data_IF_271414771844
#
_entry.id   IF_271414771844
#
_cell.length_a   1.000
_cell.length_b   1.000
_cell.length_c   1.000
_cell.angle_alpha   90.00
_cell.angle_beta   90.00
_cell.angle_gamma   90.00
#
_symmetry.space_group_name_H-M   'P 1'
#
loop_
_entity.id
_entity.type
_entity.pdbx_description
1 polymer ?
#
# COMPACT_ATOMS: atom_id res chain seq x y z
N UNK A 1 0.34 5.91 -6.14
CA UNK A 1 0.75 5.14 -7.44
C UNK A 1 -0.66 4.40 -7.25
N UNK A 2 -1.62 4.37 -8.49
CA UNK A 2 -2.56 4.30 -8.59
C UNK A 2 -2.58 2.72 -9.42
N UNK A 3 -2.89 1.69 -9.25
CA UNK A 3 -3.67 0.72 -10.03
C UNK A 3 -5.04 0.60 -10.49
N UNK A 4 -5.19 0.35 -11.80
CA UNK A 4 -6.64 0.20 -12.63
C UNK A 4 -7.15 -0.60 -12.06
N UNK A 5 -8.61 -0.30 -12.21
CA UNK A 5 -9.76 -1.25 -11.58
C UNK A 5 -9.68 -2.79 -11.95
N UNK A 6 -9.59 -3.05 -13.08
CA UNK A 6 -9.11 -4.59 -13.78
C UNK A 6 -7.88 -5.05 -13.23
N UNK A 7 -7.28 -4.36 -12.93
CA UNK A 7 -6.29 -4.75 -12.06
C UNK A 7 -6.35 -5.24 -10.32
N UNK A 8 -7.21 -3.99 -9.65
CA UNK A 8 -7.63 -4.31 -8.51
C UNK A 8 -8.48 -5.33 -8.26
N UNK A 9 -9.57 -5.87 -9.18
CA UNK A 9 -10.06 -7.28 -9.60
C UNK A 9 -9.44 -8.17 -9.54
N UNK A 10 -8.70 -8.26 -10.50
CA UNK A 10 -8.06 -9.23 -10.59
C UNK A 10 -7.28 -9.59 -9.60
N UNK A 11 -6.52 -8.95 -8.74
CA UNK A 11 -5.87 -9.25 -7.13
C UNK A 11 -7.27 -9.55 -6.13
N UNK A 12 -8.10 -9.14 -6.34
CA UNK A 12 -9.14 -9.52 -5.27
C UNK A 12 -9.46 -11.13 -5.44
N UNK A 13 -10.25 -11.29 -6.82
CA UNK A 13 -10.34 -12.99 -6.95
C UNK A 13 -9.11 -13.82 -6.17
N UNK A 14 -7.83 -13.48 -6.99
CA UNK A 14 -6.91 -14.31 -6.52
C UNK A 14 -6.45 -14.42 -4.97
N UNK A 15 -6.63 -13.35 -4.19
CA UNK A 15 -6.59 -13.15 -2.97
C UNK A 15 -7.81 -13.81 -2.38
N UNK A 16 -9.08 -13.99 -2.38
CA UNK A 16 -10.05 -15.02 -2.41
C UNK A 16 -9.72 -16.34 -2.34
N UNK A 17 -9.79 -16.47 -3.63
CA UNK A 17 -9.19 -17.73 -4.23
C UNK A 17 -8.03 -18.64 -3.33
N UNK A 18 -7.09 -17.73 -2.63
CA UNK A 18 -6.37 -18.10 -1.66
C UNK A 18 -6.79 -18.44 -0.42
N UNK A 19 -7.68 -17.35 0.06
CA UNK A 19 -8.22 -17.47 1.04
C UNK A 19 -8.97 -18.87 1.75
N UNK A 20 -10.03 -19.03 0.40
CA UNK A 20 -10.81 -20.52 0.42
C UNK A 20 -9.81 -21.38 0.12
N UNK A 21 -8.66 -21.61 -0.70
CA UNK A 21 -7.92 -22.82 -0.88
C UNK A 21 -7.14 -23.39 0.26
N UNK A 22 -6.70 -22.36 1.34
CA UNK A 22 -6.22 -22.77 1.97
C UNK A 22 -6.66 -22.99 3.42
N UNK A 23 -8.14 -22.68 3.50
CA UNK A 23 -8.94 -23.41 4.59
C UNK A 23 -9.44 -22.12 5.88
N UNK A 24 -8.58 -20.92 5.15
CA UNK A 24 -8.95 -19.71 6.23
C UNK A 24 -10.22 -18.77 6.75
N UNK A 25 -10.67 -18.92 5.78
CA UNK A 25 -12.19 -18.38 6.07
C UNK A 25 -13.66 -18.93 4.94
N UNK A 26 -14.76 -19.15 5.60
CA UNK A 26 -15.29 -19.65 4.33
C UNK A 26 -16.24 -18.45 4.04
N UNK A 27 -16.81 -18.05 3.38
CA UNK A 27 -17.50 -17.20 2.39
C UNK A 27 -19.11 -17.04 2.38
N UNK A 28 -19.96 -17.20 3.41
CA UNK A 28 -21.13 -17.38 3.17
C UNK A 28 -21.84 -16.53 1.99
N UNK A 29 -21.03 -15.53 1.31
CA UNK A 29 -21.85 -14.67 0.20
C UNK A 29 -20.65 -13.33 -0.31
N UNK A 30 -20.06 -14.73 -1.64
CA UNK A 30 -18.91 -14.39 -2.14
C UNK A 30 -18.31 -12.52 -2.52
N UNK A 31 -19.75 -12.72 -3.33
CA UNK A 31 -19.64 -10.86 -3.74
C UNK A 31 -19.53 -10.17 -3.02
N UNK A 32 -19.91 -10.21 -1.32
CA UNK A 32 -19.29 -9.25 -0.12
C UNK A 32 -17.93 -9.20 0.18
N UNK A 33 -17.16 -10.49 0.09
CA UNK A 33 -15.80 -10.72 0.43
C UNK A 33 -15.36 -10.31 -0.71
N UNK A 34 -15.18 -10.27 -1.85
CA UNK A 34 -14.58 -9.93 -3.12
C UNK A 34 -14.53 -8.27 -2.81
N UNK A 35 -15.99 -7.28 -2.37
CA UNK A 35 -16.32 -5.94 -2.30
C UNK A 35 -15.23 -5.87 -1.21
N UNK A 36 -15.10 -6.43 0.04
CA UNK A 36 -14.51 -6.14 1.14
C UNK A 36 -13.22 -6.47 0.63
N UNK A 37 -12.38 -7.31 0.07
CA UNK A 37 -11.23 -7.29 -0.53
C UNK A 37 -10.75 -6.12 -1.23
N UNK A 38 -11.48 -5.83 -2.10
CA UNK A 38 -11.59 -3.97 -3.19
C UNK A 38 -11.35 -3.42 -2.18
N UNK A 39 -11.86 -2.62 -1.05
CA UNK A 39 -12.23 -1.95 -0.47
C UNK A 39 -10.72 -1.94 0.73
N UNK A 40 -10.25 -3.09 0.93
CA UNK A 40 -8.49 -3.23 1.80
C UNK A 40 -7.77 -2.58 1.03
N UNK A 41 -8.02 -3.64 -0.56
CA UNK A 41 -6.49 -2.80 -1.90
C UNK A 41 -6.22 -1.73 -1.69
N UNK A 42 -8.15 -1.00 -1.83
CA UNK A 42 -7.94 0.46 -2.13
C UNK A 42 -7.35 1.35 -0.78
N UNK A 43 -8.05 1.01 0.31
CA UNK A 43 -7.15 1.59 1.48
C UNK A 43 -5.65 1.73 1.96
N UNK A 44 -4.98 0.49 1.81
CA UNK A 44 -3.68 -0.20 1.70
C UNK A 44 -2.67 1.00 0.39
N UNK A 45 -3.76 1.18 -0.93
CA UNK A 45 -2.92 2.30 -1.49
C UNK A 45 -3.15 3.59 -1.05
N UNK A 46 -4.40 4.22 -0.67
CA UNK A 46 -4.58 5.72 -0.24
C UNK A 46 -3.69 5.33 1.07
N UNK A 47 -3.35 4.60 1.82
CA UNK A 47 -2.39 4.95 2.57
C UNK A 47 -1.27 5.13 2.31
N UNK A 48 -0.42 4.23 1.71
CA UNK A 48 0.76 4.05 1.10
C UNK A 48 0.91 5.06 0.08
N UNK A 49 0.12 6.21 -0.67
CA UNK A 49 0.37 7.54 -1.13
C UNK A 49 0.47 8.29 -0.32
N UNK A 50 -0.25 8.19 1.30
CA UNK A 50 -0.14 9.46 1.91
C UNK A 50 1.13 9.39 2.68
N UNK A 51 1.61 8.01 2.68
CA UNK A 51 3.22 8.05 3.86
C UNK A 51 3.72 8.79 2.53
N UNK A 52 4.01 8.37 1.41
CA UNK A 52 4.89 8.78 0.39
C UNK A 52 5.04 9.94 0.21
N UNK A 53 3.50 10.76 0.50
CA UNK A 53 3.61 12.39 -0.02
C UNK A 53 4.21 12.99 1.47
N UNK A 54 3.85 12.80 2.86
CA UNK A 54 4.85 12.70 3.75
C UNK A 54 6.30 12.96 4.03
N UNK A 55 6.82 11.53 3.27
CA UNK A 55 8.14 11.25 3.73
C UNK A 55 8.70 12.59 2.50
N UNK A 56 8.48 12.39 1.07
CA UNK A 56 8.73 13.34 0.43
C UNK A 56 8.49 15.02 0.74
N UNK A 57 7.78 15.43 1.38
CA UNK A 57 7.57 16.46 2.09
C UNK A 57 8.50 17.08 3.44
N UNK A 58 8.64 15.68 3.59
CA UNK A 58 9.76 15.81 4.86
C UNK A 58 11.25 15.70 4.29
N UNK A 59 11.20 15.17 3.23
CA UNK A 59 12.40 15.36 2.84
C UNK A 59 12.55 16.65 1.80
N UNK A 60 11.85 17.01 1.10
CA UNK A 60 11.92 17.90 0.39
C UNK A 60 12.67 19.75 1.46
N UNK A 61 12.22 19.20 3.14
CA UNK A 61 12.65 20.31 4.17
C UNK A 61 14.20 20.44 4.17
N UNK A 62 14.82 19.03 4.09
CA UNK A 62 15.85 18.32 4.87
C UNK A 62 17.42 18.69 3.42
N UNK A 63 18.02 19.93 4.45
CA UNK A 63 19.21 20.39 3.14
C UNK A 63 20.25 19.58 2.68
N UNK A 64 20.39 18.39 3.00
CA UNK A 64 20.68 17.02 2.53
C UNK A 64 20.57 16.60 1.20
N UNK A 65 19.12 16.14 1.43
CA UNK A 65 18.57 15.28 0.26
C UNK A 65 17.99 16.13 -0.55
N UNK A 66 19.04 16.76 -1.49
CA UNK A 66 18.45 17.98 -2.69
C UNK A 66 18.32 17.00 -3.59
N UNK A 67 18.37 15.87 -3.86
CA UNK A 67 18.70 15.26 -5.17
C UNK A 67 17.31 13.88 -5.26
N UNK A 68 16.32 13.80 -5.31
CA UNK A 68 15.59 12.46 -5.44
C UNK A 68 16.44 11.91 -6.63
N UNK A 69 16.30 10.70 -6.19
CA UNK A 69 16.87 9.37 -7.16
C UNK A 69 18.45 9.67 -6.53
N UNK A 70 19.18 10.22 -5.58
CA UNK A 70 20.40 9.89 -5.50
C UNK A 70 20.34 8.81 -4.01
N UNK A 71 21.86 8.18 -3.90
CA UNK A 71 21.74 7.12 -2.83
C UNK A 71 21.55 7.67 -1.44
N UNK A 72 21.86 8.73 -0.94
CA UNK A 72 21.29 9.37 0.61
C UNK A 72 20.26 9.87 0.62
N UNK A 73 19.26 10.09 -0.47
CA UNK A 73 18.07 10.47 -0.77
C UNK A 73 17.03 9.17 -0.59
N UNK A 74 17.42 7.85 -1.52
CA UNK A 74 16.64 6.61 -1.38
C UNK A 74 17.07 6.34 0.49
N UNK A 75 18.63 6.47 1.18
CA UNK A 75 18.51 5.70 2.31
C UNK A 75 17.25 6.51 3.41
N UNK A 76 17.27 7.80 3.09
CA UNK A 76 16.65 8.51 3.81
C UNK A 76 14.91 8.34 3.79
N UNK A 77 14.61 8.09 2.40
CA UNK A 77 13.32 7.78 2.48
C UNK A 77 12.63 6.40 2.96
N UNK A 78 13.61 5.66 2.74
CA UNK A 78 13.34 4.64 2.89
C UNK A 78 13.30 4.00 4.75
N UNK A 79 14.49 5.02 5.45
CA UNK A 79 14.25 5.29 7.00
C UNK A 79 12.91 5.79 7.24
N UNK A 80 12.27 6.69 6.39
CA UNK A 80 11.45 7.83 6.67
C UNK A 80 10.22 7.27 6.53
N UNK A 81 10.35 6.66 5.69
CA UNK A 81 8.68 5.75 4.87
C UNK A 81 9.06 4.39 5.80
N UNK A 82 9.49 3.87 6.59
CA UNK A 82 9.24 2.65 7.46
C UNK A 82 8.74 3.63 8.80
N UNK A 83 9.86 4.73 9.20
CA UNK A 83 9.26 5.63 10.25
C UNK A 83 7.56 6.00 10.52
N UNK A 84 7.14 6.06 9.28
CA UNK A 84 5.81 6.90 9.02
C UNK A 84 5.10 5.46 8.79
N UNK A 85 5.48 4.31 8.68
CA UNK A 85 4.68 3.23 8.24
C UNK A 85 4.10 2.43 9.48
N UNK A 86 5.49 2.67 10.51
CA UNK A 86 5.31 2.43 11.72
C UNK A 86 4.23 2.69 12.72
N UNK A 87 4.37 4.35 12.86
CA UNK A 87 3.11 4.99 13.26
C UNK A 87 1.48 4.61 12.38
N UNK A 88 1.23 4.83 11.52
CA UNK A 88 0.00 3.79 10.87
C UNK A 88 -0.02 2.46 11.34
N UNK A 89 0.28 1.66 11.74
CA UNK A 89 0.34 0.17 11.90
C UNK A 89 -0.64 0.12 13.20
#
# INVERSE_FOLDING_TARGET
MNISEDRTSHIAHKVLDRIWKNDLVDFPVEPRALQRIKLSIAEFFATTEEIDQLVRRKLASYSQAKVPGSRDWEILYKKFYEEEAAKRR
#
